data_IF_004457538581
#
_entry.id   IF_004457538581
#
_cell.length_a   1.000
_cell.length_b   1.000
_cell.length_c   1.000
_cell.angle_alpha   90.00
_cell.angle_beta   90.00
_cell.angle_gamma   90.00
#
_symmetry.space_group_name_H-M   'P 1'
#
loop_
_entity.id
_entity.type
_entity.pdbx_description
1 polymer ?
#
# COMPACT_ATOMS: atom_id res chain seq x y z
N UNK A 1 -22.74 27.76 3.72
CA UNK A 1 -22.60 26.49 4.09
C UNK A 1 -22.62 25.71 2.90
N UNK A 2 -21.99 24.95 2.62
CA UNK A 2 -21.81 23.52 1.29
C UNK A 2 -23.07 22.67 1.54
N UNK A 3 -23.48 22.11 1.07
CA UNK A 3 -24.76 21.29 1.10
C UNK A 3 -23.81 19.79 1.58
N UNK A 4 -24.39 19.20 2.09
CA UNK A 4 -23.99 17.39 2.19
C UNK A 4 -23.22 17.26 1.03
N UNK A 5 -23.93 17.41 -0.11
CA UNK A 5 -23.27 16.62 -1.61
C UNK A 5 -22.63 17.27 -2.04
N UNK A 6 -22.17 18.37 -2.07
CA UNK A 6 -21.23 19.51 -2.68
C UNK A 6 -19.61 18.88 -1.80
N UNK A 7 -19.50 18.46 -0.25
CA UNK A 7 -18.33 18.30 0.15
C UNK A 7 -18.17 16.60 0.13
N UNK A 8 -19.42 16.16 0.20
CA UNK A 8 -19.02 14.57 -0.47
C UNK A 8 -18.51 14.39 -2.24
N UNK A 9 -18.84 15.59 -3.03
CA UNK A 9 -18.52 15.34 -4.50
C UNK A 9 -17.14 16.05 -3.99
N UNK A 10 -16.63 17.25 -3.58
CA UNK A 10 -15.21 17.21 -2.83
C UNK A 10 -13.87 15.86 -2.68
N UNK A 11 -14.86 14.96 -1.89
CA UNK A 11 -13.80 13.71 -0.88
C UNK A 11 -14.09 13.35 -2.22
N UNK A 12 -14.92 13.01 -2.92
CA UNK A 12 -14.22 11.96 -4.24
C UNK A 12 -13.70 12.61 -5.51
N UNK A 13 -13.58 13.73 -5.32
CA UNK A 13 -12.44 14.26 -6.46
C UNK A 13 -10.89 14.36 -6.04
N UNK A 14 -10.64 14.54 -4.24
CA UNK A 14 -9.50 14.35 -4.11
C UNK A 14 -9.43 12.57 -4.28
N UNK A 15 -9.82 12.02 -4.05
CA UNK A 15 -9.94 10.79 -3.66
C UNK A 15 -9.27 9.78 -5.19
N UNK A 16 -9.78 10.41 -5.81
CA UNK A 16 -9.94 10.02 -7.73
C UNK A 16 -8.69 10.97 -8.00
N UNK A 17 -8.39 12.03 -7.85
CA UNK A 17 -7.04 12.56 -7.86
C UNK A 17 -5.82 12.02 -7.54
N UNK A 18 -5.60 11.22 -6.00
CA UNK A 18 -4.93 10.73 -5.50
C UNK A 18 -4.75 9.61 -6.61
N UNK A 19 -5.96 8.58 -6.46
CA UNK A 19 -5.84 7.04 -7.00
C UNK A 19 -5.62 7.36 -8.59
N UNK A 20 -5.71 8.41 -9.29
CA UNK A 20 -5.38 8.30 -10.64
C UNK A 20 -3.76 9.07 -10.80
N UNK A 21 -3.16 9.49 -9.94
CA UNK A 21 -1.84 9.53 -10.21
C UNK A 21 -0.88 8.54 -9.18
N UNK A 22 -1.42 7.55 -8.83
CA UNK A 22 -1.04 6.27 -7.93
C UNK A 22 -1.31 5.31 -8.67
N UNK A 23 -2.28 5.04 -9.66
CA UNK A 23 -2.90 3.71 -10.78
C UNK A 23 -1.91 2.52 -10.80
N UNK A 24 -0.71 2.68 -10.76
CA UNK A 24 0.70 1.72 -10.99
C UNK A 24 0.72 1.05 -9.86
N UNK A 25 0.26 1.63 -8.76
CA UNK A 25 0.41 0.83 -7.46
C UNK A 25 -0.65 0.27 -6.69
N UNK A 26 -2.11 0.15 -8.26
CA UNK A 26 -3.46 -0.67 -7.74
C UNK A 26 -3.98 0.00 -6.29
N UNK A 27 -3.94 1.33 -6.38
CA UNK A 27 -4.14 1.88 -4.94
C UNK A 27 -5.94 1.15 -4.29
N UNK A 28 -6.20 0.71 -3.38
CA UNK A 28 -7.15 0.42 -3.05
C UNK A 28 -7.96 1.83 -2.10
N UNK A 29 -9.20 1.25 -1.68
CA UNK A 29 -9.86 2.36 -0.64
C UNK A 29 -11.14 1.81 0.00
N UNK A 30 -10.30 1.00 1.39
CA UNK A 30 -10.80 0.24 1.92
C UNK A 30 -11.94 1.00 3.11
N UNK A 31 -11.31 2.03 3.29
CA UNK A 31 -11.90 2.96 4.22
C UNK A 31 -12.60 4.40 3.80
N UNK A 32 -13.50 3.73 2.05
CA UNK A 32 -14.83 5.16 1.49
C UNK A 32 -15.56 5.05 2.52
N UNK A 33 -16.16 3.94 3.08
CA UNK A 33 -17.35 4.18 3.95
C UNK A 33 -17.23 5.18 5.25
N UNK A 34 -16.12 4.80 5.79
CA UNK A 34 -15.45 5.87 6.95
C UNK A 34 -15.48 7.29 6.74
N UNK A 35 -14.47 7.69 4.77
CA UNK A 35 -14.45 8.53 4.61
C UNK A 35 -16.14 9.46 3.89
N UNK A 36 -16.62 8.74 2.96
CA UNK A 36 -17.74 8.92 2.21
C UNK A 36 -18.68 8.61 2.53
N UNK A 37 -19.63 8.20 3.70
CA UNK A 37 -20.61 7.23 4.53
C UNK A 37 -22.40 7.38 3.03
N UNK A 38 -23.13 6.86 2.74
CA UNK A 38 -23.93 6.61 2.23
C UNK A 38 -24.66 8.06 2.55
N UNK A 39 -25.59 8.58 1.81
CA UNK A 39 -26.55 9.36 2.31
C UNK A 39 -27.74 8.69 3.40
N UNK A 40 -28.17 9.23 4.22
CA UNK A 40 -28.33 10.33 4.74
C UNK A 40 -27.35 10.71 6.22
N UNK A 41 -26.67 9.76 5.87
CA UNK A 41 -25.18 9.90 6.90
C UNK A 41 -24.78 10.45 7.08
N UNK A 42 -24.03 11.85 7.92
CA UNK A 42 -23.34 12.77 8.10
C UNK A 42 -22.12 12.38 7.76
N UNK A 43 -21.15 13.04 7.19
CA UNK A 43 -19.95 13.24 6.81
C UNK A 43 -19.06 12.98 8.20
N UNK A 44 -18.42 12.33 8.27
CA UNK A 44 -17.25 12.23 9.00
C UNK A 44 -16.16 13.47 8.91
N UNK A 45 -15.63 13.61 10.06
CA UNK A 45 -14.38 14.43 10.19
C UNK A 45 -13.25 13.57 9.68
N UNK A 46 -13.00 14.26 8.34
CA UNK A 46 -11.20 13.39 7.77
C UNK A 46 -10.36 14.28 7.55
N UNK A 47 -9.12 13.82 7.83
CA UNK A 47 -7.67 14.69 7.43
C UNK A 47 -7.39 14.58 5.87
N UNK A 48 -8.18 14.17 4.96
CA UNK A 48 -7.98 14.20 3.49
C UNK A 48 -7.27 13.52 2.98
N UNK A 49 -6.71 12.07 4.10
CA UNK A 49 -6.13 10.86 3.27
C UNK A 49 -7.10 9.84 3.23
N UNK A 50 -6.42 8.98 2.50
CA UNK A 50 -7.01 7.36 2.39
C UNK A 50 -5.68 6.42 3.20
N UNK A 51 -6.34 5.71 3.60
CA UNK A 51 -5.97 4.60 4.06
C UNK A 51 -4.35 3.84 3.70
N UNK A 52 -4.64 3.72 2.32
CA UNK A 52 -3.50 3.34 0.99
C UNK A 52 -2.26 4.60 0.83
N UNK A 53 -3.00 5.85 1.04
CA UNK A 53 -2.04 7.33 1.44
C UNK A 53 -1.05 7.36 2.39
N UNK A 54 -1.69 6.68 3.57
CA UNK A 54 -1.08 6.79 4.73
C UNK A 54 0.09 5.51 4.94
N UNK A 55 -0.31 4.46 4.54
CA UNK A 55 0.35 3.35 4.36
C UNK A 55 1.62 3.61 3.32
N UNK A 56 1.74 4.18 2.09
CA UNK A 56 2.16 4.21 1.26
C UNK A 56 3.51 5.79 1.45
N UNK A 57 3.07 6.43 2.49
CA UNK A 57 3.49 7.81 2.74
C UNK A 57 4.30 7.75 3.88
N UNK A 58 3.64 7.15 4.67
CA UNK A 58 4.14 6.46 5.85
C UNK A 58 5.28 6.01 6.46
N UNK A 59 5.69 6.01 7.48
CA UNK A 59 7.41 5.53 7.88
C UNK A 59 7.33 3.77 7.05
N UNK A 60 8.86 3.75 6.68
CA UNK A 60 8.97 2.22 5.88
C UNK A 60 8.96 1.41 6.83
N UNK A 61 7.88 0.32 6.12
CA UNK A 61 8.25 -1.08 7.61
C UNK A 61 9.45 -1.05 8.22
N UNK A 62 9.41 -1.74 9.75
CA UNK A 62 10.96 -2.33 10.36
C UNK A 62 11.53 -3.58 9.70
N UNK A 63 12.82 -3.47 9.83
CA UNK A 63 13.78 -4.52 8.90
C UNK A 63 13.45 -5.54 9.41
N UNK A 64 13.26 -6.46 8.94
CA UNK A 64 12.66 -8.01 9.00
C UNK A 64 14.09 -8.44 10.03
N UNK A 65 13.80 -9.50 10.76
CA UNK A 65 15.29 -9.90 11.41
C UNK A 65 15.95 -10.54 10.57
N UNK A 66 17.22 -10.12 11.36
CA UNK A 66 18.51 -11.55 10.15
C UNK A 66 18.41 -12.98 10.33
N UNK A 67 17.51 -13.54 11.40
CA UNK A 67 17.14 -14.97 11.22
C UNK A 67 15.97 -15.00 10.60
N UNK A 68 14.99 -14.52 10.37
CA UNK A 68 13.62 -14.82 9.28
C UNK A 68 14.48 -14.56 7.97
N UNK A 69 15.20 -13.11 7.36
CA UNK A 69 16.16 -13.56 6.59
C UNK A 69 16.27 -14.43 6.19
N UNK A 70 17.68 -14.97 6.92
CA UNK A 70 18.65 -15.99 6.36
C UNK A 70 17.19 -17.82 6.25
N UNK A 71 16.30 -17.64 7.21
CA UNK A 71 15.49 -18.76 7.01
C UNK A 71 14.51 -18.90 5.53
N UNK A 72 14.60 -17.32 5.14
CA UNK A 72 13.53 -17.29 4.20
C UNK A 72 14.90 -17.34 2.97
N UNK A 73 16.14 -16.88 3.27
CA UNK A 73 17.16 -17.17 2.06
C UNK A 73 17.36 -18.58 2.02
N UNK A 74 17.53 -19.12 2.99
CA UNK A 74 17.69 -20.93 2.97
C UNK A 74 16.73 -21.46 2.50
N UNK A 75 15.58 -21.17 2.57
CA UNK A 75 14.21 -22.16 1.87
C UNK A 75 13.87 -21.66 0.92
N UNK A 76 14.54 -20.93 -0.16
CA UNK A 76 14.77 -20.35 -1.31
C UNK A 76 15.79 -20.75 -2.08
N UNK A 77 16.76 -21.58 -0.68
CA UNK A 77 17.76 -21.71 -1.30
C UNK A 77 18.69 -20.66 -1.99
N UNK A 78 18.55 -19.25 -1.34
CA UNK A 78 19.51 -18.38 -1.67
C UNK A 78 20.83 -18.20 -0.79
N UNK A 79 21.88 -17.53 -1.02
CA UNK A 79 22.43 -17.01 -0.09
C UNK A 79 21.65 -15.32 0.73
N UNK A 80 21.52 -15.07 1.80
CA UNK A 80 21.47 -13.97 2.26
C UNK A 80 22.02 -12.94 2.15
N UNK A 81 23.27 -12.95 1.70
CA UNK A 81 23.89 -12.07 1.62
C UNK A 81 24.20 -11.18 0.15
N UNK A 82 24.27 -12.30 -1.03
CA UNK A 82 23.94 -12.28 -2.32
C UNK A 82 23.25 -12.35 -2.79
N UNK A 83 22.34 -13.16 -2.88
CA UNK A 83 20.90 -13.73 -3.52
C UNK A 83 21.32 -14.93 -4.65
N UNK A 84 22.94 -15.31 -4.55
CA UNK A 84 22.88 -16.22 -5.44
C UNK A 84 22.60 -17.58 -4.73
N UNK A 85 22.70 -18.14 -5.92
CA UNK A 85 22.09 -19.85 -5.47
C UNK A 85 23.13 -20.04 -4.28
N UNK A 86 22.64 -21.15 -3.54
CA UNK A 86 23.07 -21.85 -2.40
C UNK A 86 24.58 -22.50 -2.73
N UNK A 87 24.13 -23.65 -3.23
CA UNK A 87 25.18 -24.84 -4.01
C UNK A 87 25.80 -24.75 -5.19
N UNK A 88 25.67 -23.73 -6.01
CA UNK A 88 26.48 -23.20 -7.03
C UNK A 88 27.14 -22.32 -7.04
N UNK A 89 26.98 -20.89 -6.44
CA UNK A 89 27.04 -19.79 -6.14
C UNK A 89 27.04 -19.02 -7.15
N UNK A 90 25.91 -19.45 -7.85
CA UNK A 90 25.74 -18.65 -9.65
C UNK A 90 24.75 -18.17 -9.10
N UNK A 91 24.08 -16.87 -10.06
CA UNK A 91 22.52 -16.36 -10.15
C UNK A 91 21.76 -17.98 -10.85
N UNK A 92 20.18 -17.65 -10.17
CA UNK A 92 19.47 -18.74 -10.55
C UNK A 92 18.91 -18.53 -11.93
N UNK A 93 18.94 -19.47 -12.90
CA UNK A 93 18.21 -19.36 -13.88
C UNK A 93 17.10 -19.09 -13.78
N UNK A 94 16.23 -17.75 -14.07
CA UNK A 94 14.79 -17.13 -14.81
C UNK A 94 13.90 -18.67 -15.18
N UNK A 95 13.86 -19.37 -14.42
CA UNK A 95 12.46 -20.26 -15.50
C UNK A 95 11.52 -19.58 -15.60
N UNK A 96 11.58 -19.31 -17.35
CA UNK A 96 10.49 -18.28 -17.82
C UNK A 96 9.61 -19.01 -17.72
#
# INVERSE_FOLDING_TARGET
MSHPDDERAKRYSVIRSYLSRYDYLQPKVPDLDEIVPLPPAKLPKWDGKIAFQRWYEGEAPPKPSEALMQKLANQAGLRVDTGLDLETGLPREVKK
#
